data_IF_959923839254
#
_entry.id   IF_959923839254
#
_cell.length_a   1.000
_cell.length_b   1.000
_cell.length_c   1.000
_cell.angle_alpha   90.00
_cell.angle_beta   90.00
_cell.angle_gamma   90.00
#
_symmetry.space_group_name_H-M   'P 1'
#
loop_
_entity.id
_entity.type
_entity.pdbx_description
1 polymer ?
#
# COMPACT_ATOMS: atom_id res chain seq x y z
N UNK A 1 0.87 16.62 -7.85
CA UNK A 1 1.35 16.39 -6.74
C UNK A 1 0.32 15.21 -6.59
N UNK A 2 0.41 14.38 -6.39
CA UNK A 2 -0.16 12.96 -6.11
C UNK A 2 -0.86 13.29 -4.34
N UNK A 3 -2.19 13.14 -4.52
CA UNK A 3 -2.75 13.47 -2.84
C UNK A 3 -2.92 12.01 -2.41
N UNK A 4 -2.59 11.44 -1.39
CA UNK A 4 -2.54 10.71 -0.34
C UNK A 4 -2.78 10.84 0.71
N UNK A 5 -4.14 10.30 1.10
CA UNK A 5 -4.71 10.13 2.65
C UNK A 5 -5.53 8.70 3.09
N UNK A 6 -4.82 9.21 4.24
CA UNK A 6 -5.29 7.39 5.23
C UNK A 6 -5.83 8.36 6.40
N UNK A 7 -7.13 6.94 6.14
CA UNK A 7 -8.76 7.46 6.96
C UNK A 7 -8.76 5.33 7.70
N UNK A 8 -9.99 6.04 8.55
CA UNK A 8 -10.36 4.84 8.82
C UNK A 8 -10.72 3.54 7.76
N UNK A 9 -10.49 2.56 8.01
CA UNK A 9 -11.18 1.26 7.17
C UNK A 9 -12.42 0.86 7.53
N UNK A 10 -13.52 0.69 6.88
CA UNK A 10 -14.64 0.13 6.93
C UNK A 10 -14.55 -1.36 7.22
N UNK A 11 -13.47 -1.75 6.68
CA UNK A 11 -13.89 -3.01 7.41
C UNK A 11 -12.76 -3.85 8.75
N UNK A 12 -13.78 -4.11 9.50
CA UNK A 12 -13.30 -4.34 10.99
C UNK A 12 -12.58 -5.18 11.19
N UNK A 13 -11.83 -5.95 10.14
CA UNK A 13 -10.33 -6.47 10.15
C UNK A 13 -9.54 -5.21 10.62
N UNK A 14 -9.69 -4.28 9.71
CA UNK A 14 -8.16 -3.19 9.55
C UNK A 14 -8.91 -2.20 10.51
N UNK A 15 -7.67 -1.52 10.83
CA UNK A 15 -8.24 0.09 11.63
C UNK A 15 -8.25 1.10 10.48
N UNK A 16 -7.05 0.85 9.53
CA UNK A 16 -6.67 1.98 9.44
C UNK A 16 -6.53 1.49 7.17
N UNK A 17 -6.73 2.83 6.34
CA UNK A 17 -6.98 2.57 4.85
C UNK A 17 -5.89 4.03 4.32
N UNK A 18 -5.25 3.56 3.02
CA UNK A 18 -4.69 4.58 2.73
C UNK A 18 -5.47 4.56 1.09
N UNK A 19 -6.14 5.78 0.73
CA UNK A 19 -6.83 6.09 -0.17
C UNK A 19 -5.76 7.25 -1.21
N UNK A 20 -5.70 7.24 -2.51
CA UNK A 20 -4.10 7.72 -3.46
C UNK A 20 -5.02 7.79 -4.87
N UNK A 21 -4.88 8.68 -5.56
CA UNK A 21 -5.12 9.04 -7.16
C UNK A 21 -4.07 8.30 -7.75
N UNK A 22 -3.75 7.79 -8.75
CA UNK A 22 -3.02 7.27 -9.74
C UNK A 22 -3.83 7.47 -11.27
N UNK A 23 -3.37 7.89 -12.17
CA UNK A 23 -4.03 7.70 -13.35
C UNK A 23 -5.01 8.22 -14.08
N UNK A 24 -5.84 8.88 -13.21
CA UNK A 24 -6.93 9.72 -12.68
C UNK A 24 -7.97 9.03 -12.12
N UNK A 25 -7.31 7.47 -11.47
CA UNK A 25 -8.55 6.71 -10.38
C UNK A 25 -8.11 6.85 -9.18
N UNK A 26 -8.56 6.92 -8.51
CA UNK A 26 -8.85 6.68 -7.08
C UNK A 26 -8.84 5.13 -6.75
N UNK A 27 -7.41 4.80 -5.77
CA UNK A 27 -7.34 3.49 -5.83
C UNK A 27 -7.13 3.61 -3.60
N UNK A 28 -7.12 1.93 -3.39
CA UNK A 28 -7.65 2.06 -1.73
C UNK A 28 -6.71 1.07 -1.18
N UNK A 29 -6.13 0.99 -0.75
CA UNK A 29 -5.33 -0.30 0.32
C UNK A 29 -5.72 -0.13 1.56
N UNK A 30 -5.84 -1.35 2.61
CA UNK A 30 -5.70 -1.25 4.25
C UNK A 30 -4.32 -1.57 4.50
N UNK A 31 -4.31 -1.13 5.44
CA UNK A 31 -2.62 -1.02 6.61
C UNK A 31 -3.11 -2.29 7.73
N UNK A 32 -1.77 -3.06 7.58
CA UNK A 32 -2.30 -3.87 8.48
C UNK A 32 -1.36 -3.45 9.52
N UNK A 33 -1.28 -4.04 10.33
CA UNK A 33 -0.86 -3.66 11.79
C UNK A 33 -0.19 -5.01 12.82
N UNK A 34 0.82 -5.57 12.92
CA UNK A 34 1.31 -6.40 13.53
C UNK A 34 2.82 -6.70 14.13
N UNK A 35 2.97 -6.89 15.18
CA UNK A 35 4.22 -6.99 16.02
C UNK A 35 4.56 -5.51 16.24
N UNK A 36 3.98 -4.58 16.16
CA UNK A 36 4.12 -3.43 16.18
C UNK A 36 4.86 -2.62 14.76
N UNK A 37 5.00 -3.37 13.76
CA UNK A 37 4.69 -2.68 12.42
C UNK A 37 3.83 -2.84 11.91
N UNK A 38 4.18 -1.79 10.68
CA UNK A 38 2.43 -1.44 9.70
C UNK A 38 3.48 -2.07 7.88
N UNK A 39 2.08 -2.63 7.20
CA UNK A 39 2.57 -2.96 5.63
C UNK A 39 1.44 -2.88 5.07
N UNK A 40 1.06 -2.97 3.97
CA UNK A 40 0.01 -2.84 3.02
C UNK A 40 -0.46 -4.23 2.57
N UNK A 41 1.00 -5.55 2.66
CA UNK A 41 0.57 -6.44 2.64
C UNK A 41 1.70 -7.59 3.52
N UNK A 42 0.87 -8.71 4.16
CA UNK A 42 1.78 -9.53 4.67
C UNK A 42 2.92 -10.13 3.75
N UNK A 43 4.31 -9.97 3.72
CA UNK A 43 5.42 -10.51 3.03
C UNK A 43 6.12 -11.56 3.75
N UNK A 44 6.46 -12.43 4.00
CA UNK A 44 6.58 -13.19 4.78
C UNK A 44 8.59 -12.99 5.35
N UNK A 45 8.80 -12.47 4.42
CA UNK A 45 10.44 -12.03 3.91
C UNK A 45 10.65 -10.51 4.59
N UNK A 46 9.65 -9.44 4.20
CA UNK A 46 9.76 -8.12 4.51
C UNK A 46 9.77 -7.70 5.43
N UNK A 47 10.90 -7.23 6.92
CA UNK A 47 9.84 -6.88 7.85
C UNK A 47 9.69 -5.62 7.60
N UNK A 48 7.63 -5.25 8.21
CA UNK A 48 6.84 -4.14 7.71
C UNK A 48 7.69 -2.89 8.45
N UNK A 49 6.82 -1.28 7.99
CA UNK A 49 7.38 -0.58 8.99
C UNK A 49 7.43 -0.09 10.50
N UNK A 50 8.48 0.39 11.29
CA UNK A 50 7.93 1.37 12.16
C UNK A 50 7.06 2.25 12.42
N UNK A 51 6.18 3.01 11.43
CA UNK A 51 5.45 3.99 11.85
C UNK A 51 4.83 3.74 10.18
N UNK A 52 3.45 4.17 10.06
CA UNK A 52 2.74 4.92 9.38
C UNK A 52 3.21 5.63 8.33
N UNK A 53 3.50 6.78 8.81
CA UNK A 53 4.55 7.76 7.85
C UNK A 53 5.93 6.80 6.94
N UNK A 54 6.51 6.05 8.05
CA UNK A 54 7.72 5.41 7.16
C UNK A 54 7.69 4.45 5.68
N UNK A 55 5.81 3.98 6.31
CA UNK A 55 5.11 2.99 5.36
C UNK A 55 5.03 3.98 3.98
N UNK A 56 4.59 5.21 4.57
CA UNK A 56 4.15 6.05 3.39
C UNK A 56 5.24 6.50 2.30
N UNK A 57 6.33 7.52 3.48
CA UNK A 57 7.57 7.36 2.54
C UNK A 57 8.32 6.61 1.61
N UNK A 58 8.82 5.51 2.49
CA UNK A 58 9.10 4.57 1.61
C UNK A 58 8.17 4.42 0.39
N UNK A 59 6.39 3.86 0.14
CA UNK A 59 5.76 3.54 -0.84
C UNK A 59 5.92 4.88 -1.39
N UNK A 60 6.11 5.88 -1.65
CA UNK A 60 6.06 7.33 -2.29
C UNK A 60 7.94 7.23 -3.02
N UNK A 61 8.57 6.68 -2.01
CA UNK A 61 9.93 6.83 -2.93
C UNK A 61 9.84 5.62 -3.69
N UNK A 62 9.40 4.38 -3.63
CA UNK A 62 9.53 3.21 -4.78
C UNK A 62 8.06 3.57 -5.65
N UNK A 63 7.69 4.69 -5.32
CA UNK A 63 6.66 4.95 -6.40
C UNK A 63 7.62 5.64 -7.82
N UNK A 64 8.31 6.75 -6.99
CA UNK A 64 9.17 7.56 -7.86
C UNK A 64 10.14 6.78 -8.69
N UNK A 65 9.92 5.59 -8.35
CA UNK A 65 11.15 4.56 -9.11
C UNK A 65 10.52 3.66 -10.10
N UNK A 66 9.00 3.36 -10.10
CA UNK A 66 8.18 2.91 -11.08
C UNK A 66 7.85 1.06 -10.15
N UNK A 67 8.87 1.15 -8.84
CA UNK A 67 8.70 -0.31 -8.68
C UNK A 67 7.74 -0.50 -7.83
N UNK A 68 6.74 0.72 -7.28
CA UNK A 68 5.03 0.40 -6.61
C UNK A 68 4.17 -0.26 -7.53
N UNK A 69 3.67 -1.33 -7.50
CA UNK A 69 2.57 -1.87 -7.97
C UNK A 69 1.86 -2.45 -6.82
N UNK A 70 0.82 -1.69 -7.24
CA UNK A 70 -0.65 -2.24 -6.64
C UNK A 70 -1.64 -2.90 -6.37
N UNK A 71 -1.32 -4.33 -7.58
CA UNK A 71 -2.05 -4.62 -8.23
C UNK A 71 -1.28 -6.18 -7.72
N UNK A 72 -0.94 -6.47 -6.49
CA UNK A 72 0.19 -7.53 -6.32
C UNK A 72 -1.33 -8.16 -5.83
N UNK A 73 -1.36 -8.92 -6.97
CA UNK A 73 -2.38 -10.32 -6.98
C UNK A 73 -1.63 -11.50 -5.85
N UNK A 74 -2.33 -11.69 -4.75
CA UNK A 74 -2.24 -12.84 -3.83
C UNK A 74 -2.16 -14.71 -4.73
N UNK A 75 -2.18 -14.38 -6.31
CA UNK A 75 -2.00 -15.46 -6.47
C UNK A 75 -0.49 -15.12 -7.60
N UNK A 76 0.06 -16.20 -7.58
CA UNK A 76 1.55 -16.59 -8.48
C UNK A 76 0.67 -16.46 -10.12
N UNK A 77 1.26 -15.42 -10.61
CA UNK A 77 0.96 -15.14 -11.72
C UNK A 77 -0.21 -14.72 -12.15
N UNK A 78 -0.87 -13.57 -11.65
CA UNK A 78 -2.21 -12.98 -12.15
C UNK A 78 -1.68 -11.88 -12.34
N UNK A 79 -1.62 -11.21 -13.71
CA UNK A 79 -0.60 -10.12 -14.09
C UNK A 79 -0.51 -8.57 -13.38
N UNK A 80 0.69 -8.55 -13.27
CA UNK A 80 1.01 -7.38 -13.17
C UNK A 80 0.17 -5.94 -14.01
N UNK A 81 -0.94 -5.46 -13.50
CA UNK A 81 -1.70 -4.51 -14.50
C UNK A 81 0.21 -3.36 -14.84
N UNK A 82 0.30 -3.68 -16.28
CA UNK A 82 1.14 -2.16 -16.58
C UNK A 82 0.42 -1.11 -16.34
N UNK A 83 1.23 -0.02 -15.63
CA UNK A 83 1.38 1.48 -15.59
C UNK A 83 1.57 1.98 -16.90
N UNK A 84 0.93 2.00 -17.89
CA UNK A 84 0.68 2.73 -19.54
C UNK A 84 0.47 4.11 -18.60
#
# INVERSE_FOLDING_TARGET
MAHSWVRDSSDDRYLLSLSFRSQGKTLHTRIEHSNGRFSFYEQPDVEGHISIVDLIEHSIKDSESGAFCYSRSRLPGLQRIPSD
#
